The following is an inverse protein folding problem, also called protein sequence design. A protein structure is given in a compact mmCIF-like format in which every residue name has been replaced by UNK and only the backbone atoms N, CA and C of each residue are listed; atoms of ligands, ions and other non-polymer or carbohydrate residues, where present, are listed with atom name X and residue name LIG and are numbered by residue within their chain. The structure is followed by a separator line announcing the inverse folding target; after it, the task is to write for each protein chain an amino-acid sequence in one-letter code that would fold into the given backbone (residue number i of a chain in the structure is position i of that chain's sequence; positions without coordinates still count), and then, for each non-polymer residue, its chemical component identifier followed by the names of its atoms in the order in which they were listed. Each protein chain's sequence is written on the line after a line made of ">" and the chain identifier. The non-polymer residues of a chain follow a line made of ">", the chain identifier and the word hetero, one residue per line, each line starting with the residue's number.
data_IF_289790929273
#
_entry.id   IF_289790929273
#
_cell.length_a   1.000
_cell.length_b   1.000
_cell.length_c   1.000
_cell.angle_alpha   90.00
_cell.angle_beta   90.00
_cell.angle_gamma   90.00
#
_symmetry.space_group_name_H-M   'P 1'
#
loop_
_entity.id
_entity.type
_entity.pdbx_description
1 polymer ?
#
# COMPACT_ATOMS: atom_id res chain seq x y z
N UNK A 1 -31.86 18.46 5.06
CA UNK A 1 -32.49 17.31 4.28
C UNK A 1 -32.15 18.32 3.04
N UNK A 2 -31.20 17.58 2.32
CA UNK A 2 -30.55 18.53 0.49
C UNK A 2 -31.70 18.14 -0.23
N UNK A 3 -31.84 19.33 -1.05
CA UNK A 3 -32.43 19.40 -2.17
C UNK A 3 -32.31 18.51 -3.47
N UNK A 4 -32.82 17.78 -3.91
CA UNK A 4 -32.55 16.92 -5.52
C UNK A 4 -31.73 17.82 -5.96
N UNK A 5 -32.07 18.81 -5.82
CA UNK A 5 -31.25 20.22 -6.83
C UNK A 5 -29.55 20.75 -6.30
N UNK A 6 -29.51 20.62 -4.60
CA UNK A 6 -28.60 20.55 -4.27
C UNK A 6 -27.71 19.75 -4.26
N UNK A 7 -28.04 18.44 -4.18
CA UNK A 7 -27.09 17.44 -4.51
C UNK A 7 -26.53 17.12 -5.59
N UNK A 8 -27.32 17.39 -6.94
CA UNK A 8 -27.06 17.89 -8.25
C UNK A 8 -25.29 18.38 -8.24
N UNK A 9 -26.36 19.76 -7.90
CA UNK A 9 -25.37 20.80 -7.96
C UNK A 9 -23.62 20.68 -6.89
N UNK A 10 -23.96 19.83 -5.79
CA UNK A 10 -22.63 19.08 -5.07
C UNK A 10 -21.90 18.80 -5.53
N UNK A 11 -22.88 17.27 -6.61
CA UNK A 11 -22.35 16.26 -7.34
C UNK A 11 -21.46 17.11 -8.41
N UNK A 12 -21.72 17.52 -9.20
CA UNK A 12 -21.04 18.51 -10.03
C UNK A 12 -20.00 19.43 -9.70
N UNK A 13 -20.11 19.78 -8.83
CA UNK A 13 -18.52 20.75 -8.09
C UNK A 13 -17.62 19.49 -7.49
N UNK A 14 -18.23 18.53 -7.31
CA UNK A 14 -17.71 17.62 -6.77
C UNK A 14 -16.22 16.79 -8.04
N UNK A 15 -17.36 16.75 -8.67
CA UNK A 15 -16.83 15.91 -9.96
C UNK A 15 -15.93 17.24 -11.13
N UNK A 16 -16.32 18.14 -11.10
CA UNK A 16 -15.45 19.36 -11.35
C UNK A 16 -14.09 18.73 -10.64
N UNK A 17 -13.79 18.86 -9.81
CA UNK A 17 -12.43 19.01 -8.86
C UNK A 17 -11.28 17.42 -8.74
N UNK A 18 -12.48 16.44 -9.62
CA UNK A 18 -11.61 15.43 -9.68
C UNK A 18 -11.31 15.03 -10.91
N UNK A 19 -10.12 15.10 -11.13
CA UNK A 19 -9.74 14.87 -12.52
C UNK A 19 -9.34 13.51 -13.18
N UNK A 20 -9.69 12.66 -11.60
CA UNK A 20 -9.61 11.23 -12.06
C UNK A 20 -10.09 10.45 -10.95
N UNK A 21 -10.94 9.63 -11.00
CA UNK A 21 -11.24 8.73 -10.18
C UNK A 21 -10.79 7.42 -10.14
N UNK A 22 -10.60 6.49 -8.98
CA UNK A 22 -10.24 5.00 -9.41
C UNK A 22 -10.70 4.22 -8.53
N UNK A 23 -11.05 2.92 -8.45
CA UNK A 23 -11.65 2.22 -7.26
C UNK A 23 -11.05 1.11 -7.26
N UNK A 24 -10.13 0.12 -6.02
CA UNK A 24 -9.71 -1.14 -6.12
C UNK A 24 -10.83 -1.81 -5.37
N UNK A 25 -10.38 -2.83 -5.33
CA UNK A 25 -11.05 -4.02 -4.79
C UNK A 25 -9.95 -5.08 -4.58
N UNK A 26 -9.68 -5.56 -3.35
CA UNK A 26 -8.58 -6.06 -2.88
C UNK A 26 -8.90 -7.38 -2.14
N UNK A 27 -8.52 -8.32 -2.53
CA UNK A 27 -8.31 -9.34 -1.42
C UNK A 27 -6.92 -9.64 -0.36
N UNK A 28 -7.29 -9.37 0.73
CA UNK A 28 -6.18 -8.90 1.74
C UNK A 28 -5.60 -10.55 1.76
N UNK A 29 -4.72 -10.51 1.58
CA UNK A 29 -3.75 -11.86 1.63
C UNK A 29 -2.88 -12.40 3.27
N UNK A 30 -2.30 -11.16 3.31
CA UNK A 30 -2.18 -11.03 4.66
C UNK A 30 -1.60 -10.16 5.24
N UNK A 31 -0.93 -9.81 6.90
CA UNK A 31 -1.04 -8.60 7.74
C UNK A 31 0.04 -8.82 8.73
N UNK A 32 1.14 -7.68 9.04
CA UNK A 32 1.87 -8.32 10.29
C UNK A 32 1.76 -6.54 10.62
N UNK A 33 1.87 -6.76 12.72
CA UNK A 33 2.14 -5.57 13.17
C UNK A 33 0.30 -4.65 13.18
N UNK A 34 -0.51 -4.90 12.81
CA UNK A 34 -1.67 -4.86 12.87
C UNK A 34 -2.49 -5.49 13.62
N UNK A 35 -3.03 -5.13 14.55
CA UNK A 35 -4.06 -5.88 15.81
C UNK A 35 -5.38 -4.95 15.75
N UNK A 36 -6.52 -5.69 15.98
CA UNK A 36 -7.95 -5.02 16.38
C UNK A 36 -7.86 -4.12 17.96
N UNK A 37 -8.43 -2.73 17.38
CA UNK A 37 -8.24 -1.85 18.65
C UNK A 37 -6.57 -1.19 19.14
N UNK A 38 -5.75 -1.00 18.04
CA UNK A 38 -4.36 -0.66 18.14
C UNK A 38 -4.58 0.77 17.86
N UNK A 39 -3.96 1.77 18.49
CA UNK A 39 -3.68 3.10 18.07
C UNK A 39 -3.72 2.94 16.58
N UNK A 40 -4.45 3.68 15.71
CA UNK A 40 -3.75 4.14 14.16
C UNK A 40 -3.00 4.43 13.94
N UNK A 41 -2.55 4.12 12.27
CA UNK A 41 -1.36 4.39 12.36
C UNK A 41 -1.31 5.65 11.41
N UNK A 42 -0.23 6.40 11.63
CA UNK A 42 -0.01 7.92 11.09
C UNK A 42 -0.09 7.96 9.37
N UNK A 43 0.85 7.24 9.06
CA UNK A 43 1.75 7.43 7.35
C UNK A 43 1.11 5.75 7.10
N UNK A 44 0.76 6.18 6.16
CA UNK A 44 0.96 4.89 5.01
C UNK A 44 1.52 4.79 3.76
N UNK A 45 2.14 4.05 3.37
CA UNK A 45 2.83 3.66 2.07
C UNK A 45 2.23 2.59 0.84
N UNK A 46 1.35 3.03 0.38
CA UNK A 46 1.02 2.15 -0.71
C UNK A 46 1.86 1.90 -1.77
N UNK A 47 2.31 0.53 -2.33
CA UNK A 47 3.27 -0.10 -3.09
C UNK A 47 2.46 -0.65 -4.31
N UNK A 48 2.41 -0.03 -4.91
CA UNK A 48 1.50 -1.10 -6.49
C UNK A 48 2.62 -1.40 -7.21
N UNK A 49 2.29 -2.94 -7.28
CA UNK A 49 3.30 -3.82 -7.67
C UNK A 49 2.71 -4.67 -8.59
N UNK A 50 3.49 -4.74 -10.54
CA UNK A 50 3.48 -5.64 -11.51
C UNK A 50 3.68 -6.78 -11.13
N UNK A 51 3.01 -8.11 -11.54
CA UNK A 51 3.68 -9.69 -10.93
C UNK A 51 3.36 -10.20 -12.34
N UNK A 52 4.13 -11.21 -13.00
CA UNK A 52 3.93 -12.05 -14.00
C UNK A 52 3.13 -13.00 -13.32
N UNK A 53 2.07 -13.34 -14.20
CA UNK A 53 0.86 -14.68 -14.21
C UNK A 53 1.66 -15.71 -13.47
N UNK A 54 2.59 -16.17 -14.59
CA UNK A 54 3.77 -17.37 -13.75
C UNK A 54 4.48 -17.05 -12.10
N UNK A 55 4.59 -15.95 -11.67
CA UNK A 55 5.04 -15.64 -10.91
C UNK A 55 4.67 -15.34 -9.39
N UNK A 56 3.16 -15.27 -9.83
CA UNK A 56 2.31 -15.02 -8.67
C UNK A 56 2.41 -15.54 -7.35
N UNK A 57 2.07 -17.09 -7.38
CA UNK A 57 2.44 -17.56 -6.37
C UNK A 57 3.67 -17.71 -5.65
N UNK A 58 4.59 -17.53 -6.37
CA UNK A 58 6.07 -17.77 -5.99
C UNK A 58 6.27 -15.94 -4.93
N UNK A 59 5.51 -14.95 -5.73
CA UNK A 59 5.38 -14.11 -5.01
C UNK A 59 4.48 -13.88 -3.87
N UNK A 60 3.42 -14.34 -3.98
CA UNK A 60 2.61 -14.39 -2.77
C UNK A 60 3.53 -15.38 -1.58
N UNK A 61 4.29 -16.16 -1.70
CA UNK A 61 4.88 -17.20 -0.86
C UNK A 61 6.30 -16.21 -0.36
N UNK A 62 6.52 -15.60 -1.02
CA UNK A 62 7.78 -14.53 -0.95
C UNK A 62 7.33 -13.54 0.36
N UNK A 63 6.51 -12.68 0.11
CA UNK A 63 6.04 -11.93 0.79
C UNK A 63 5.08 -12.08 1.72
N UNK A 64 4.37 -13.02 2.13
CA UNK A 64 3.70 -13.68 3.39
C UNK A 64 5.00 -14.55 4.18
N UNK A 65 6.09 -15.02 3.81
CA UNK A 65 6.88 -15.60 4.52
C UNK A 65 8.06 -15.12 4.70
N UNK A 66 8.65 -13.69 4.00
CA UNK A 66 10.04 -13.58 4.34
C UNK A 66 9.87 -11.73 4.41
N UNK A 67 8.68 -11.72 3.86
CA UNK A 67 8.77 -9.70 3.72
C UNK A 67 7.94 -9.34 4.91
N UNK A 68 6.62 -10.12 5.20
CA UNK A 68 6.23 -9.37 6.22
C UNK A 68 6.47 -9.69 7.87
N UNK A 69 6.94 -10.97 7.89
CA UNK A 69 7.42 -11.21 9.19
C UNK A 69 8.63 -10.52 9.36
N UNK A 70 9.13 -9.92 8.28
CA UNK A 70 10.41 -9.30 9.02
C UNK A 70 10.76 -7.40 8.43
N UNK A 71 8.66 -7.00 8.64
CA UNK A 71 8.38 -5.73 8.44
C UNK A 71 9.03 -4.71 9.27
N UNK A 72 9.35 -5.04 10.57
CA UNK A 72 9.54 -4.33 11.58
C UNK A 72 11.16 -3.90 11.40
N UNK A 73 12.11 -4.74 10.42
CA UNK A 73 13.24 -4.76 10.44
C UNK A 73 13.93 -3.10 9.51
N UNK A 74 12.49 -2.55 8.86
CA UNK A 74 12.76 -1.32 7.92
C UNK A 74 12.04 -0.21 9.17
N UNK A 75 11.78 -0.16 10.27
CA UNK A 75 11.02 0.92 11.08
C UNK A 75 9.74 0.63 10.43
N UNK A 76 9.46 -0.37 9.87
CA UNK A 76 7.56 -0.19 9.69
C UNK A 76 6.60 -0.55 10.96
N UNK A 77 5.68 -0.02 11.40
CA UNK A 77 4.84 -0.30 12.28
C UNK A 77 3.64 -1.26 12.00
N UNK A 78 4.04 -1.34 10.87
CA UNK A 78 3.01 -2.35 10.10
C UNK A 78 2.71 -2.77 9.02
N UNK A 79 2.41 -3.61 8.83
CA UNK A 79 2.31 -4.35 6.74
C UNK A 79 1.19 -4.93 7.21
N UNK A 80 0.71 -4.76 5.54
CA UNK A 80 -0.06 -5.71 4.96
C UNK A 80 0.03 -5.73 3.08
N UNK A 81 -0.72 -6.66 2.94
CA UNK A 81 -0.61 -7.50 1.42
C UNK A 81 -1.47 -7.69 0.96
N UNK A 82 -2.18 -7.46 -0.26
CA UNK A 82 -3.29 -7.65 -0.92
C UNK A 82 -3.00 -7.80 -2.22
N UNK A 83 -3.87 -8.84 -3.18
CA UNK A 83 -4.26 -8.39 -4.61
C UNK A 83 -4.95 -7.69 -5.07
N UNK A 84 -5.09 -7.62 -6.40
CA UNK A 84 -6.14 -6.31 -6.99
C UNK A 84 -7.21 -7.51 -7.50
N UNK A 85 -8.55 -7.73 -7.26
CA UNK A 85 -9.06 -8.12 -7.72
C UNK A 85 -9.96 -7.78 -9.10
N UNK A 86 -10.52 -6.19 -8.53
CA UNK A 86 -10.90 -5.67 -9.76
C UNK A 86 -10.64 -4.13 -9.36
N UNK A 87 -10.60 -3.13 -10.42
CA UNK A 87 -10.30 -1.63 -10.73
C UNK A 87 -10.85 -1.27 -12.10
N UNK A 88 -10.97 0.16 -11.14
CA UNK A 88 -11.72 1.15 -12.65
C UNK A 88 -10.95 2.47 -12.21
N UNK A 89 -10.52 2.59 -13.64
CA UNK A 89 -9.89 4.27 -14.05
C UNK A 89 -8.49 4.30 -13.15
N UNK A 90 -7.75 2.65 -13.19
CA UNK A 90 -6.26 2.67 -13.15
C UNK A 90 -5.53 2.14 -13.87
N UNK A 91 -4.24 2.16 -14.00
CA UNK A 91 -3.45 1.09 -14.84
C UNK A 91 -3.54 -0.22 -14.68
N UNK A 92 -3.74 -0.71 -15.93
CA UNK A 92 -3.94 -2.33 -15.88
C UNK A 92 -2.93 -3.56 -15.31
N UNK A 93 -1.96 -2.46 -15.76
CA UNK A 93 -0.44 -3.35 -15.37
C UNK A 93 -0.48 -3.62 -13.63
N UNK A 94 -1.00 -3.27 -12.64
CA UNK A 94 -0.74 -3.63 -11.52
C UNK A 94 -1.66 -4.47 -11.04
N UNK A 95 -1.57 -5.80 -10.28
CA UNK A 95 -2.09 -6.67 -9.71
C UNK A 95 -1.54 -6.90 -8.10
N UNK A 96 -1.07 -5.90 -7.40
CA UNK A 96 -0.98 -6.54 -5.91
C UNK A 96 -0.14 -5.16 -5.24
N UNK A 97 -0.77 -5.15 -4.26
CA UNK A 97 -0.40 -4.21 -3.26
C UNK A 97 0.42 -4.54 -1.98
N UNK A 98 1.27 -3.69 -1.57
CA UNK A 98 1.94 -3.43 -0.04
C UNK A 98 1.32 -2.62 0.33
N UNK A 99 1.25 -2.39 1.76
CA UNK A 99 0.91 -1.43 2.79
C UNK A 99 2.05 -1.09 3.32
N UNK A 100 2.93 0.09 3.50
CA UNK A 100 3.41 -0.38 4.73
C UNK A 100 2.94 0.67 5.83
N UNK A 101 3.05 0.18 6.91
CA UNK A 101 2.50 1.42 8.09
C UNK A 101 3.87 2.24 8.78
N UNK A 102 3.76 3.24 9.34
CA UNK A 102 4.37 4.31 10.35
C UNK A 102 3.92 4.97 10.87
N UNK A 103 4.53 4.96 12.20
CA UNK A 103 3.91 6.32 13.16
C UNK A 103 4.86 7.52 12.97
N UNK A 104 5.79 7.67 12.05
CA UNK A 104 6.54 8.74 11.90
C UNK A 104 6.96 9.24 10.52
N UNK A 105 6.99 10.33 9.82
CA UNK A 105 7.92 10.42 9.00
C UNK A 105 8.60 10.24 8.39
N UNK A 106 9.79 10.85 9.79
CA UNK A 106 11.20 10.37 9.45
C UNK A 106 11.54 8.84 9.43
N UNK A 107 11.02 7.77 9.63
CA UNK A 107 10.96 6.17 9.44
C UNK A 107 10.98 5.93 8.19
N UNK A 108 10.40 6.95 7.41
CA UNK A 108 9.79 6.56 6.23
C UNK A 108 10.97 7.58 5.27
N UNK A 109 11.90 8.66 5.50
CA UNK A 109 12.55 9.54 4.81
C UNK A 109 13.84 8.37 5.14
N UNK A 110 14.05 8.08 6.22
CA UNK A 110 15.28 7.38 6.74
C UNK A 110 15.32 6.18 5.83
N UNK A 111 14.63 5.25 5.68
CA UNK A 111 14.18 4.40 4.78
C UNK A 111 14.88 4.47 3.21
N UNK A 112 14.24 5.67 2.97
CA UNK A 112 14.23 5.59 1.33
C UNK A 112 15.59 7.25 1.55
N UNK A 113 16.32 7.44 2.35
CA UNK A 113 17.53 8.16 1.57
C UNK A 113 18.56 7.23 1.84
N UNK A 114 19.61 7.49 1.67
CA UNK A 114 20.71 6.77 0.52
C UNK A 114 21.68 6.35 1.82
N UNK A 115 21.56 6.78 2.96
CA UNK A 115 21.72 6.36 4.53
C UNK A 115 21.67 5.20 5.16
N UNK A 116 20.59 4.85 4.98
CA UNK A 116 19.87 3.61 5.57
C UNK A 116 20.55 2.95 4.93
N UNK A 117 21.52 1.46 5.45
CA UNK A 117 22.20 0.74 5.69
C UNK A 117 21.66 -0.48 6.15
N UNK A 118 21.08 -1.04 4.98
CA UNK A 118 20.56 -2.80 5.34
C UNK A 118 21.49 -3.52 5.70
N UNK A 119 20.91 -4.73 6.56
CA UNK A 119 21.46 -6.00 6.81
C UNK A 119 21.44 -6.93 4.84
N UNK A 120 22.17 -8.24 5.35
CA UNK A 120 22.18 -8.53 4.50
C UNK A 120 21.75 -9.76 3.80
N UNK A 121 20.55 -10.44 5.02
CA UNK A 121 19.49 -10.53 5.24
C UNK A 121 18.18 -9.67 4.26
N UNK A 122 18.40 -8.33 4.72
CA UNK A 122 17.25 -7.31 4.10
C UNK A 122 17.54 -7.19 2.98
N UNK A 123 18.48 -6.95 2.02
CA UNK A 123 19.22 -7.16 0.63
C UNK A 123 18.75 -8.00 0.19
N UNK A 124 18.96 -9.27 0.56
CA UNK A 124 18.71 -11.09 -0.11
C UNK A 124 17.43 -10.88 -0.12
N UNK A 125 16.59 -10.65 0.44
CA UNK A 125 14.65 -10.20 0.50
C UNK A 125 14.66 -9.39 -0.54
N UNK A 126 14.85 -8.16 -0.80
CA UNK A 126 14.84 -7.17 -1.89
C UNK A 126 15.54 -7.98 -3.36
N UNK A 127 16.38 -8.18 -2.87
CA UNK A 127 16.72 -8.70 -4.56
C UNK A 127 15.82 -10.39 -5.11
N UNK A 128 15.25 -10.76 -4.01
CA UNK A 128 14.34 -11.41 -4.47
C UNK A 128 12.69 -11.17 -5.10
N UNK A 129 12.56 -10.20 -4.11
CA UNK A 129 11.29 -9.24 -4.56
C UNK A 129 11.41 -8.75 -5.73
N UNK A 130 12.89 -8.19 -6.11
CA UNK A 130 13.02 -7.53 -7.78
C UNK A 130 12.60 -8.94 -8.61
N UNK A 131 13.45 -9.74 -8.36
CA UNK A 131 12.79 -10.73 -9.67
C UNK A 131 11.75 -11.19 -9.75
N UNK A 132 10.62 -10.95 -9.02
CA UNK A 132 9.60 -11.59 -8.76
C UNK A 132 8.40 -10.72 -9.88
N UNK A 133 8.86 -9.21 -9.29
CA UNK A 133 7.90 -8.00 -9.38
C UNK A 133 8.61 -6.83 -9.94
N UNK A 134 8.11 -6.20 -10.62
CA UNK A 134 8.45 -4.79 -10.84
C UNK A 134 7.22 -3.19 -9.72
N UNK A 135 7.81 -2.98 -9.37
CA UNK A 135 7.29 -1.80 -8.45
C UNK A 135 6.91 -0.57 -9.82
N UNK A 136 5.76 -0.47 -9.69
CA UNK A 136 4.70 0.55 -10.54
C UNK A 136 5.15 1.75 -9.53
N UNK A 137 4.29 2.11 -8.81
CA UNK A 137 4.65 3.18 -7.95
C UNK A 137 4.45 3.52 -6.46
N UNK A 138 4.58 4.80 -5.46
CA UNK A 138 4.51 4.50 -4.40
C UNK A 138 3.68 5.30 -3.99
N UNK A 139 2.91 5.52 -3.13
CA UNK A 139 2.04 6.71 -2.75
C UNK A 139 2.43 6.74 -1.23
N UNK A 140 2.77 8.16 -0.80
CA UNK A 140 2.86 8.33 0.91
C UNK A 140 1.70 9.11 0.96
N UNK A 141 0.82 8.44 2.26
CA UNK A 141 -0.48 9.08 2.54
C UNK A 141 -0.76 9.18 4.01
N UNK A 142 -0.86 10.29 4.67
CA UNK A 142 -1.43 10.67 5.88
C UNK A 142 -2.71 10.02 6.01
N UNK A 143 -3.09 8.91 7.32
CA UNK A 143 -4.21 8.57 7.95
C UNK A 143 -4.45 9.87 8.80
N UNK A 144 -6.07 9.74 8.43
CA UNK A 144 -6.69 10.98 8.63
C UNK A 144 -7.47 10.12 9.69
N UNK A 145 -7.42 9.77 11.66
CA UNK A 145 -8.57 9.22 12.01
C UNK A 145 -9.81 10.16 11.75
N UNK A 146 -11.01 9.68 11.68
CA UNK A 146 -12.88 10.47 11.41
C UNK A 146 -12.73 9.72 13.00
N UNK A 147 -12.84 11.39 14.31
CA UNK A 147 -14.24 10.53 15.04
C UNK A 147 -15.30 10.34 14.37
N UNK A 148 -15.86 9.58 14.84
CA UNK A 148 -17.29 9.19 14.87
C UNK A 148 -18.09 9.33 15.89
#
# INVERSE_FOLDING_TARGET
>A
IFTEYELREHQEQYASRIVKTGNLTLSIKGSYGIKPGDKPFKYMVANYMAVDVYKQYEYEQMELKSAGPNYAQNGRSGWGFGKILSRFGTNHEVNYLTFDFYDSMNDILNLRSNTFKFTKSQLAIWKSQDKLRELKNSHIMTLIASER
#
